data_IF_452200954169
#
_entry.id   IF_452200954169
#
_cell.length_a   1.000
_cell.length_b   1.000
_cell.length_c   1.000
_cell.angle_alpha   90.00
_cell.angle_beta   90.00
_cell.angle_gamma   90.00
#
_symmetry.space_group_name_H-M   'P 1'
#
loop_
_entity.id
_entity.type
_entity.pdbx_description
1 polymer ?
#
# COMPACT_ATOMS: atom_id res chain seq x y z
N UNK A 1 -22.13 -13.87 -0.61
CA UNK A 1 -21.44 -13.47 -0.28
C UNK A 1 -21.54 -13.08 0.81
N UNK A 2 -21.19 -13.29 0.92
CA UNK A 2 -21.14 -12.20 1.49
C UNK A 2 -20.37 -11.93 1.94
N UNK A 3 -20.98 -11.26 1.64
CA UNK A 3 -19.81 -10.59 1.60
C UNK A 3 -20.01 -9.96 3.08
N UNK A 4 -20.42 -9.97 3.30
CA UNK A 4 -20.69 -8.96 4.43
C UNK A 4 -19.59 -8.93 5.62
N UNK A 5 -18.61 -9.82 5.47
CA UNK A 5 -17.29 -10.19 6.25
C UNK A 5 -16.54 -9.19 5.94
N UNK A 6 -17.07 -8.37 5.48
CA UNK A 6 -16.17 -7.67 4.75
C UNK A 6 -14.69 -7.49 6.56
N UNK A 7 -13.94 -8.16 5.97
CA UNK A 7 -12.49 -7.87 6.83
C UNK A 7 -11.67 -7.27 6.07
N UNK A 8 -11.99 -6.52 5.19
CA UNK A 8 -11.26 -5.59 4.50
C UNK A 8 -9.68 -4.56 5.21
N UNK A 9 -8.86 -4.84 5.07
CA UNK A 9 -8.01 -4.23 5.94
C UNK A 9 -6.97 -2.88 5.04
N UNK A 10 -6.22 -2.00 5.66
CA UNK A 10 -5.67 -1.07 4.98
C UNK A 10 -4.48 -1.54 5.16
N UNK A 11 -3.60 -1.45 3.69
CA UNK A 11 -2.26 -2.24 4.15
C UNK A 11 -1.13 -0.75 3.96
N UNK A 12 -0.05 -0.49 4.15
CA UNK A 12 0.70 0.59 3.88
C UNK A 12 1.93 -0.52 3.24
N UNK A 13 2.67 0.26 2.37
CA UNK A 13 3.74 -0.50 1.68
C UNK A 13 4.58 0.19 1.36
N UNK A 14 6.35 0.01 2.15
CA UNK A 14 7.00 1.31 2.42
C UNK A 14 8.48 0.67 0.72
N UNK A 15 8.36 1.49 -0.05
CA UNK A 15 9.30 1.52 -0.94
C UNK A 15 10.48 2.07 -0.39
N UNK A 16 11.88 1.43 -0.48
CA UNK A 16 13.15 2.42 -0.36
C UNK A 16 13.78 1.71 -1.16
N UNK A 17 14.79 2.92 -1.63
CA UNK A 17 15.83 2.64 -2.44
C UNK A 17 17.18 3.15 -1.90
N UNK A 18 18.17 2.79 -2.61
CA UNK A 18 19.61 3.34 -2.19
C UNK A 18 19.81 4.99 -2.46
N UNK A 19 19.51 5.42 -3.55
CA UNK A 19 19.30 6.62 -3.36
C UNK A 19 18.39 7.53 -3.66
N UNK A 20 17.14 7.05 -4.15
CA UNK A 20 15.88 7.41 -4.02
C UNK A 20 15.30 7.51 -3.01
N UNK A 21 14.19 8.98 -2.55
CA UNK A 21 13.28 8.93 -1.31
C UNK A 21 12.20 7.87 -1.55
N UNK A 22 12.08 7.34 -0.23
CA UNK A 22 11.04 6.06 0.11
C UNK A 22 9.86 6.68 -0.47
N UNK A 23 9.24 6.21 -0.54
CA UNK A 23 7.97 5.96 -1.43
C UNK A 23 6.87 5.33 -0.28
N UNK A 24 5.24 5.91 -0.56
CA UNK A 24 4.45 4.72 0.46
C UNK A 24 3.49 4.33 -0.49
N UNK A 25 2.83 3.27 -0.23
CA UNK A 25 1.78 2.85 -1.37
C UNK A 25 0.57 2.45 0.15
N UNK A 26 -0.57 2.96 -0.38
CA UNK A 26 -1.30 2.59 0.18
C UNK A 26 -3.06 1.94 -0.63
N UNK A 27 -3.11 0.61 -0.18
CA UNK A 27 -4.49 -0.32 -0.78
C UNK A 27 -5.23 -1.03 0.47
N UNK A 28 -5.96 -1.88 -0.27
CA UNK A 28 -6.99 -1.96 0.95
C UNK A 28 -7.38 -3.81 0.04
N UNK A 29 -7.33 -4.80 0.71
CA UNK A 29 -7.54 -5.96 0.50
C UNK A 29 -8.03 -6.82 1.59
N UNK A 30 -8.26 -7.89 1.24
CA UNK A 30 -9.07 -8.69 2.45
C UNK A 30 -8.16 -10.02 2.79
N UNK A 31 -6.80 -9.90 2.06
CA UNK A 31 -5.69 -10.70 2.42
C UNK A 31 -4.02 -10.18 1.73
N UNK A 32 -3.60 -9.67 3.09
CA UNK A 32 -2.79 -8.78 2.92
C UNK A 32 -1.45 -9.25 2.62
N UNK A 33 -1.59 -10.91 2.94
CA UNK A 33 -0.22 -11.68 2.83
C UNK A 33 0.19 -12.39 1.10
N UNK A 34 -1.35 -12.02 0.40
CA UNK A 34 -1.52 -12.73 -0.69
C UNK A 34 -1.21 -11.50 -2.05
N UNK A 35 -1.70 -10.13 -1.42
CA UNK A 35 -1.93 -9.02 -2.38
C UNK A 35 -0.24 -8.26 -2.40
N UNK A 36 0.77 -8.37 -1.34
CA UNK A 36 1.65 -8.41 -0.91
C UNK A 36 2.65 -9.08 -1.69
N UNK A 37 2.54 -10.45 -1.45
CA UNK A 37 3.35 -11.58 -2.83
C UNK A 37 2.73 -10.82 -3.95
N UNK A 38 1.88 -11.00 -4.42
CA UNK A 38 1.68 -9.82 -6.13
C UNK A 38 1.97 -8.93 -5.95
N UNK A 39 1.89 -7.75 -5.07
CA UNK A 39 3.29 -5.77 -5.31
C UNK A 39 4.60 -6.71 -5.77
N UNK A 40 5.27 -7.85 -4.94
CA UNK A 40 6.37 -8.20 -5.11
C UNK A 40 6.48 -8.82 -6.78
N UNK A 41 5.64 -9.63 -6.94
CA UNK A 41 5.85 -10.16 -7.97
C UNK A 41 5.30 -8.90 -9.58
N UNK A 42 5.02 -8.03 -9.50
CA UNK A 42 4.61 -7.11 -10.03
C UNK A 42 3.73 -7.04 -10.49
N UNK A 43 2.42 -8.03 -9.80
CA UNK A 43 1.17 -7.84 -10.68
C UNK A 43 0.08 -7.64 -10.05
N UNK A 44 0.58 -6.61 -9.33
CA UNK A 44 -0.85 -6.09 -8.36
C UNK A 44 -1.38 -4.58 -8.82
N UNK A 45 0.02 -3.93 -9.22
CA UNK A 45 -0.97 -2.46 -10.19
C UNK A 45 0.25 -2.13 -10.82
N UNK A 46 0.35 -1.45 -11.45
CA UNK A 46 1.55 -0.92 -12.34
C UNK A 46 2.59 0.25 -11.47
N UNK A 47 1.96 1.09 -10.22
CA UNK A 47 2.51 1.55 -9.89
C UNK A 47 3.32 1.07 -9.01
N UNK A 48 3.27 0.15 -8.04
CA UNK A 48 4.54 -0.86 -7.51
C UNK A 48 5.11 -1.82 -8.29
N UNK A 49 5.09 -2.31 -9.78
CA UNK A 49 5.87 -2.50 -10.73
C UNK A 49 6.95 -1.44 -10.88
N UNK A 50 6.42 -0.49 -11.05
CA UNK A 50 6.82 0.56 -11.42
C UNK A 50 8.20 0.48 -10.82
N UNK A 51 8.16 0.52 -9.34
CA UNK A 51 9.34 0.61 -8.32
C UNK A 51 10.25 -0.46 -8.19
N UNK A 52 9.51 -1.23 -8.45
CA UNK A 52 10.16 -2.94 -8.90
C UNK A 52 11.22 -2.76 -9.65
N UNK A 53 10.74 -2.23 -10.90
CA UNK A 53 11.93 -2.03 -11.84
C UNK A 53 12.75 -1.08 -11.58
N UNK A 54 12.60 -0.08 -10.96
CA UNK A 54 13.21 0.91 -10.28
C UNK A 54 14.06 0.64 -9.71
N UNK A 55 14.29 -0.55 -9.00
CA UNK A 55 15.17 -0.93 -7.76
C UNK A 55 14.91 -0.56 -6.55
N UNK A 56 13.30 -0.44 -6.31
CA UNK A 56 13.28 -0.38 -5.09
C UNK A 56 12.50 -1.87 -4.40
N UNK A 57 12.74 -1.72 -3.00
CA UNK A 57 12.75 -2.58 -2.02
C UNK A 57 10.87 -2.63 -1.30
N UNK A 58 10.14 -3.65 -1.63
CA UNK A 58 8.89 -3.31 -0.73
C UNK A 58 8.73 -3.82 0.18
N UNK A 59 8.24 -3.19 1.23
CA UNK A 59 8.02 -4.04 1.99
C UNK A 59 6.91 -3.65 3.12
N UNK A 60 5.83 -4.19 3.71
CA UNK A 60 4.99 -4.19 4.57
C UNK A 60 5.40 -3.41 5.93
N UNK A 61 4.68 -1.76 5.57
CA UNK A 61 4.94 -0.79 6.79
C UNK A 61 4.07 -0.71 7.82
N UNK A 62 2.56 -1.45 7.68
CA UNK A 62 1.52 -1.25 8.36
C UNK A 62 0.34 -1.91 7.78
N UNK A 63 -0.70 -2.66 8.93
CA UNK A 63 -1.76 -3.20 8.51
C UNK A 63 -2.66 -2.07 9.50
N UNK A 64 -3.87 -1.89 8.82
CA UNK A 64 -4.70 -1.00 9.77
C UNK A 64 -6.32 -2.17 9.87
N UNK A 65 -6.84 -2.05 10.42
CA UNK A 65 -7.77 -3.13 10.39
C UNK A 65 -9.15 -1.80 10.25
N UNK A 66 -9.81 -1.87 9.42
CA UNK A 66 -11.19 -0.80 9.63
C UNK A 66 -12.21 -1.50 9.41
N UNK A 67 -13.18 -0.57 9.39
CA UNK A 67 -15.12 -0.84 9.24
C UNK A 67 -15.25 -0.12 8.60
N UNK A 68 -15.10 0.55 8.27
CA UNK A 68 -15.47 1.93 7.24
C UNK A 68 -14.82 2.12 6.09
N UNK A 69 -15.63 2.78 5.34
CA UNK A 69 -15.52 2.83 3.62
C UNK A 69 -14.36 3.63 3.24
N UNK A 70 -14.19 4.95 4.35
CA UNK A 70 -13.41 6.11 4.12
C UNK A 70 -11.74 5.61 4.69
N UNK A 71 -11.91 4.80 5.18
CA UNK A 71 -10.51 4.51 6.00
C UNK A 71 -9.67 4.16 4.92
N UNK A 72 -9.34 3.81 3.81
CA UNK A 72 -8.07 3.65 2.98
C UNK A 72 -7.84 5.42 2.51
N UNK A 73 -8.88 6.14 2.40
CA UNK A 73 -8.67 7.61 1.69
C UNK A 73 -8.22 8.24 2.85
N UNK A 74 -9.08 8.24 4.20
CA UNK A 74 -8.03 8.79 5.76
C UNK A 74 -6.81 8.16 5.85
N UNK A 75 -6.61 7.31 5.66
CA UNK A 75 -4.76 6.75 5.66
C UNK A 75 -4.21 7.11 4.56
N UNK A 76 -4.26 7.29 3.43
CA UNK A 76 -3.54 7.77 2.52
C UNK A 76 -3.38 9.31 2.85
N UNK A 77 -4.29 10.12 3.25
CA UNK A 77 -4.35 11.63 3.05
C UNK A 77 -3.40 12.08 4.51
N UNK A 78 -3.31 11.02 5.85
CA UNK A 78 -2.91 11.12 6.74
C UNK A 78 -1.08 11.18 6.63
N UNK A 79 -1.11 10.30 5.41
CA UNK A 79 0.40 9.49 5.29
C UNK A 79 0.94 10.94 4.42
N UNK A 80 0.41 11.41 3.10
CA UNK A 80 0.45 12.90 2.48
C UNK A 80 1.17 13.66 3.62
N UNK A 81 0.68 14.00 4.45
CA UNK A 81 1.07 15.36 5.49
C UNK A 81 1.59 14.76 6.89
N UNK A 82 1.82 13.65 6.83
CA UNK A 82 3.32 13.27 7.21
C UNK A 82 4.50 13.22 6.08
N UNK A 83 4.60 12.67 5.21
CA UNK A 83 5.26 12.61 4.24
C UNK A 83 5.69 13.17 3.24
N UNK A 84 4.62 13.94 2.72
CA UNK A 84 4.61 14.64 1.59
C UNK A 84 3.77 14.43 0.46
N UNK A 85 3.11 14.71 -0.27
CA UNK A 85 1.80 14.04 -1.41
C UNK A 85 2.36 13.51 -2.37
N UNK A 86 3.86 14.14 -2.62
CA UNK A 86 4.01 13.11 -4.10
C UNK A 86 5.34 11.86 -3.43
N UNK A 87 4.81 11.49 -2.25
CA UNK A 87 5.90 10.47 -1.87
C UNK A 87 4.70 8.81 -1.53
N UNK A 88 3.76 9.51 -1.57
CA UNK A 88 2.73 8.85 -1.25
C UNK A 88 1.74 8.09 -2.14
N UNK A 89 1.27 7.41 -2.53
CA UNK A 89 -0.16 6.55 -3.66
C UNK A 89 -0.41 6.23 -3.16
N UNK A 90 -1.70 5.84 -3.71
CA UNK A 90 -3.12 5.18 -2.81
C UNK A 90 -4.08 5.08 -3.77
#
# INVERSE_FOLDING_TARGET
HSSNSSSDKIYVLKATHRTRSTRWYIGRTENVGARLERHLQGRACNYTKRLIDRGYALTLDAVIKTSFDFAEDAVTKMYMRMFGMHSVAG
#
